data_IF_057754267497
#
_entry.id   IF_057754267497
#
_cell.length_a   1.000
_cell.length_b   1.000
_cell.length_c   1.000
_cell.angle_alpha   90.00
_cell.angle_beta   90.00
_cell.angle_gamma   90.00
#
_symmetry.space_group_name_H-M   'P 1'
#
loop_
_entity.id
_entity.type
_entity.pdbx_description
1 polymer ?
#
# COMPACT_ATOMS: atom_id res chain seq x y z
N UNK A 1 -18.97 -46.33 58.52
CA UNK A 1 -18.44 -44.84 58.07
C UNK A 1 -17.53 -44.61 57.22
N UNK A 2 -17.03 -45.43 56.94
CA UNK A 2 -15.55 -45.47 56.21
C UNK A 2 -15.95 -45.13 54.23
N UNK A 3 -17.20 -46.24 54.10
CA UNK A 3 -17.70 -46.00 52.64
C UNK A 3 -18.19 -44.81 52.23
N UNK A 4 -18.55 -43.76 53.18
CA UNK A 4 -19.11 -42.80 52.98
C UNK A 4 -18.07 -41.46 52.67
N UNK A 5 -17.09 -41.72 53.01
CA UNK A 5 -16.24 -41.07 53.10
C UNK A 5 -15.17 -41.09 51.99
N UNK A 6 -15.21 -42.18 51.44
CA UNK A 6 -14.51 -42.87 50.04
C UNK A 6 -15.34 -42.52 48.89
N UNK A 7 -16.62 -42.66 49.25
CA UNK A 7 -17.56 -42.06 47.90
C UNK A 7 -17.71 -40.74 47.45
N UNK A 8 -17.92 -39.96 48.56
CA UNK A 8 -17.51 -38.36 48.77
C UNK A 8 -16.05 -37.90 48.13
N UNK A 9 -15.13 -39.21 48.43
CA UNK A 9 -13.56 -38.21 47.91
C UNK A 9 -13.77 -38.38 46.11
N UNK A 10 -14.18 -39.59 45.60
CA UNK A 10 -13.99 -39.86 44.46
C UNK A 10 -15.00 -38.89 43.91
N UNK A 11 -16.56 -38.57 43.93
CA UNK A 11 -16.80 -37.59 43.48
C UNK A 11 -16.33 -36.38 43.43
N UNK A 12 -15.85 -35.66 44.34
CA UNK A 12 -14.94 -34.48 44.60
C UNK A 12 -13.74 -34.40 43.39
N UNK A 13 -13.32 -35.82 43.25
CA UNK A 13 -12.11 -36.11 42.32
C UNK A 13 -12.73 -36.07 41.05
N UNK A 14 -14.16 -36.42 41.02
CA UNK A 14 -14.60 -36.54 39.56
C UNK A 14 -15.19 -35.40 38.95
N UNK A 15 -15.74 -34.70 40.15
CA UNK A 15 -15.97 -33.03 39.79
C UNK A 15 -14.51 -32.21 39.32
N UNK A 16 -13.61 -32.25 40.04
CA UNK A 16 -12.14 -31.32 39.71
C UNK A 16 -11.60 -32.05 38.56
N UNK A 17 -11.59 -33.06 38.14
CA UNK A 17 -11.24 -33.67 36.43
C UNK A 17 -11.93 -32.94 35.67
N UNK A 18 -13.14 -33.10 35.95
CA UNK A 18 -14.66 -32.50 34.78
C UNK A 18 -14.15 -30.94 34.42
N UNK A 19 -14.15 -30.02 35.75
CA UNK A 19 -13.58 -28.84 35.96
C UNK A 19 -12.17 -28.39 35.19
N UNK A 20 -11.31 -29.29 35.48
CA UNK A 20 -10.34 -29.42 34.59
C UNK A 20 -10.37 -29.32 33.26
N UNK A 21 -10.98 -30.35 32.92
CA UNK A 21 -10.88 -30.78 31.25
C UNK A 21 -11.99 -29.87 30.59
N UNK A 22 -13.19 -29.41 31.64
CA UNK A 22 -13.90 -28.00 30.95
C UNK A 22 -12.79 -26.55 30.74
N UNK A 23 -12.16 -26.17 31.99
CA UNK A 23 -10.91 -25.08 31.75
C UNK A 23 -9.67 -25.83 30.73
N UNK A 24 -9.33 -27.11 30.42
CA UNK A 24 -8.23 -27.32 29.23
C UNK A 24 -9.20 -27.07 27.97
N UNK A 25 -10.25 -27.48 27.85
CA UNK A 25 -11.47 -27.31 26.29
C UNK A 25 -11.57 -26.00 25.98
N UNK A 26 -11.89 -24.88 27.19
CA UNK A 26 -12.22 -23.69 27.00
C UNK A 26 -10.86 -22.72 26.91
N UNK A 27 -9.33 -23.16 27.00
CA UNK A 27 -8.40 -22.18 26.91
C UNK A 27 -8.10 -22.83 25.73
N UNK A 28 -8.45 -24.25 25.03
CA UNK A 28 -8.12 -24.76 23.74
C UNK A 28 -9.02 -23.94 22.89
N UNK A 29 -10.04 -23.55 22.76
CA UNK A 29 -11.12 -22.96 22.04
C UNK A 29 -10.55 -21.51 21.99
N UNK A 30 -10.56 -21.15 23.32
CA UNK A 30 -9.67 -19.76 22.86
C UNK A 30 -8.56 -19.29 22.62
N UNK A 31 -7.86 -20.59 22.68
CA UNK A 31 -6.59 -20.42 21.63
C UNK A 31 -6.64 -20.60 19.91
N UNK A 32 -7.55 -21.05 19.94
CA UNK A 32 -7.93 -21.32 18.58
C UNK A 32 -8.51 -20.29 17.96
N UNK A 33 -9.51 -19.61 18.56
CA UNK A 33 -10.71 -18.65 18.10
C UNK A 33 -9.19 -17.21 18.61
N UNK A 34 -8.18 -17.12 18.91
CA UNK A 34 -7.43 -16.18 19.17
C UNK A 34 -6.32 -16.29 17.55
N UNK A 35 -6.08 -17.64 17.38
CA UNK A 35 -5.23 -17.95 16.38
C UNK A 35 -5.73 -17.74 15.05
N UNK A 36 -6.78 -17.87 14.67
CA UNK A 36 -7.86 -17.68 13.58
C UNK A 36 -8.05 -16.22 13.56
N UNK A 37 -8.83 -15.62 14.44
CA UNK A 37 -8.76 -13.77 14.51
C UNK A 37 -7.36 -13.38 13.82
N UNK A 38 -6.41 -13.34 14.57
CA UNK A 38 -5.25 -12.94 14.47
C UNK A 38 -4.54 -13.21 12.72
N UNK A 39 -4.71 -14.59 12.52
CA UNK A 39 -4.28 -15.10 10.72
C UNK A 39 -4.97 -14.19 9.96
N UNK A 40 -6.51 -13.97 10.22
CA UNK A 40 -7.10 -12.97 9.36
C UNK A 40 -7.05 -11.67 9.03
N UNK A 41 -6.78 -11.10 10.33
CA UNK A 41 -6.02 -9.60 10.07
C UNK A 41 -4.84 -9.42 9.48
N UNK A 42 -3.53 -10.84 9.62
CA UNK A 42 -2.51 -10.92 8.91
C UNK A 42 -2.49 -10.83 7.48
N UNK A 43 -3.56 -12.02 6.89
CA UNK A 43 -3.67 -12.04 5.48
C UNK A 43 -4.26 -10.70 4.77
N UNK A 44 -5.63 -9.54 5.37
CA UNK A 44 -5.76 -8.70 4.68
C UNK A 44 -4.56 -7.28 4.34
N UNK A 45 -3.44 -7.37 5.32
CA UNK A 45 -1.98 -7.02 5.15
C UNK A 45 -1.46 -7.12 3.56
N UNK A 46 -1.55 -8.24 3.80
CA UNK A 46 -0.42 -8.65 2.28
C UNK A 46 -0.82 -9.24 0.99
N UNK A 47 -2.47 -8.96 1.05
CA UNK A 47 -3.12 -9.11 -0.38
C UNK A 47 -3.23 -7.73 -0.86
N UNK A 48 -2.56 -6.68 -0.49
CA UNK A 48 -2.32 -5.48 -1.22
C UNK A 48 -1.39 -5.44 -2.18
N UNK A 49 -0.55 -6.20 -1.59
CA UNK A 49 0.99 -5.89 -2.21
C UNK A 49 1.48 -7.38 -3.32
N UNK A 50 0.57 -8.34 -3.57
CA UNK A 50 -0.05 -9.07 -5.07
C UNK A 50 -1.17 -8.16 -6.11
N UNK A 51 -1.12 -7.00 -5.90
CA UNK A 51 -1.25 -6.42 -7.17
C UNK A 51 -0.13 -5.86 -8.10
N UNK A 52 1.27 -5.66 -7.22
CA UNK A 52 2.43 -5.58 -8.22
C UNK A 52 2.53 -7.00 -9.31
N UNK A 53 2.21 -7.45 -10.06
CA UNK A 53 1.68 -8.25 -11.15
C UNK A 53 2.54 -7.03 -11.89
N UNK A 54 3.98 -7.63 -12.68
CA UNK A 54 4.96 -7.20 -13.63
C UNK A 54 4.64 -5.87 -13.81
N UNK A 55 5.03 -4.99 -12.88
CA UNK A 55 4.95 -3.35 -12.78
C UNK A 55 6.01 -2.96 -13.34
N UNK A 56 6.02 -2.44 -14.80
CA UNK A 56 6.92 -1.10 -15.28
C UNK A 56 7.09 -0.10 -14.23
N UNK A 57 8.29 -0.15 -13.84
CA UNK A 57 8.60 0.37 -12.28
C UNK A 57 9.37 1.31 -13.35
N UNK A 58 8.30 2.75 -13.44
CA UNK A 58 8.49 3.65 -13.92
C UNK A 58 8.92 4.99 -13.08
N UNK A 59 10.13 5.57 -13.55
CA UNK A 59 10.68 6.25 -12.84
C UNK A 59 10.35 7.91 -13.44
N UNK A 60 10.15 8.68 -12.21
CA UNK A 60 9.95 10.09 -12.92
C UNK A 60 11.13 10.86 -12.82
N UNK A 61 11.65 11.44 -13.90
CA UNK A 61 13.09 12.70 -14.35
C UNK A 61 12.68 13.60 -14.62
N UNK A 62 13.29 14.56 -14.72
CA UNK A 62 12.85 15.65 -15.40
C UNK A 62 14.79 16.19 -15.81
N UNK A 63 13.94 16.66 -17.13
CA UNK A 63 15.05 17.37 -18.09
C UNK A 63 14.65 18.38 -18.25
N UNK A 64 16.14 19.54 -18.45
CA UNK A 64 16.23 20.79 -18.98
C UNK A 64 16.01 20.91 -20.19
N UNK A 65 15.32 21.38 -21.19
CA UNK A 65 15.22 21.86 -22.36
C UNK A 65 14.86 23.26 -22.85
N UNK A 66 15.73 23.55 -24.17
CA UNK A 66 15.73 24.91 -24.75
C UNK A 66 14.44 25.47 -25.62
N UNK A 67 13.46 26.06 -25.14
CA UNK A 67 12.35 26.25 -26.12
C UNK A 67 12.43 26.67 -27.13
N UNK A 68 12.10 25.83 -28.68
CA UNK A 68 12.17 26.26 -29.55
C UNK A 68 11.25 26.81 -30.16
N UNK A 69 11.54 28.02 -30.98
CA UNK A 69 10.34 28.49 -32.11
C UNK A 69 9.14 28.13 -32.26
N UNK A 70 7.83 28.88 -32.01
CA UNK A 70 6.53 28.69 -32.30
C UNK A 70 6.04 27.05 -31.12
N UNK A 71 7.03 26.74 -30.39
CA UNK A 71 6.89 25.70 -29.08
C UNK A 71 5.60 26.27 -28.18
N UNK A 72 4.77 25.35 -27.62
CA UNK A 72 3.66 25.76 -26.31
C UNK A 72 4.15 24.56 -25.20
N UNK A 73 3.75 24.76 -24.17
CA UNK A 73 3.55 23.93 -23.20
C UNK A 73 2.72 22.97 -23.15
N UNK A 74 1.40 22.96 -24.05
CA UNK A 74 0.70 21.92 -24.68
C UNK A 74 1.70 20.96 -25.54
N UNK A 75 2.91 21.48 -27.00
CA UNK A 75 3.05 20.37 -27.60
C UNK A 75 4.38 19.40 -26.71
N UNK A 76 4.51 20.29 -25.26
CA UNK A 76 5.32 19.38 -24.27
C UNK A 76 4.16 18.46 -23.72
N UNK A 77 3.36 18.92 -23.33
CA UNK A 77 2.43 17.82 -22.99
C UNK A 77 2.33 16.58 -23.46
N UNK A 78 2.18 16.74 -24.75
CA UNK A 78 1.83 15.66 -26.32
C UNK A 78 2.89 14.64 -26.01
N UNK A 79 4.03 15.60 -25.62
CA UNK A 79 5.04 14.61 -26.06
C UNK A 79 5.82 13.78 -24.88
N UNK A 80 5.54 14.19 -23.59
CA UNK A 80 6.29 13.82 -22.03
C UNK A 80 5.08 13.38 -20.74
N UNK A 81 3.37 14.12 -20.65
CA UNK A 81 2.81 13.42 -20.36
C UNK A 81 2.58 12.44 -20.48
N UNK A 82 2.24 11.25 -19.60
CA UNK A 82 2.32 10.20 -19.54
C UNK A 82 0.81 9.90 -18.81
N UNK A 83 0.05 9.23 -19.87
CA UNK A 83 -1.30 9.33 -19.44
C UNK A 83 -1.42 8.26 -18.38
N UNK A 84 -0.74 7.45 -17.78
CA UNK A 84 -0.90 6.67 -16.98
C UNK A 84 -0.82 7.73 -15.08
N UNK A 85 0.11 8.58 -14.99
CA UNK A 85 0.40 9.34 -14.51
C UNK A 85 -0.88 10.91 -14.65
N UNK A 86 -0.90 11.22 -15.93
CA UNK A 86 -1.84 12.61 -15.78
C UNK A 86 -3.25 12.35 -16.19
N UNK A 87 -4.28 13.21 -15.86
CA UNK A 87 -5.30 12.60 -15.90
C UNK A 87 -5.81 13.21 -17.53
N UNK A 88 -4.93 14.93 -17.49
CA UNK A 88 -5.10 16.05 -18.22
C UNK A 88 -3.52 16.50 -18.74
N UNK A 89 -3.77 17.29 -20.10
CA UNK A 89 -2.38 18.02 -20.14
C UNK A 89 -2.71 19.26 -19.36
N UNK A 90 -3.64 19.62 -18.68
CA UNK A 90 -3.56 20.76 -18.00
C UNK A 90 -2.84 20.44 -16.49
N UNK A 91 -3.06 19.29 -15.90
CA UNK A 91 -2.50 18.78 -14.88
C UNK A 91 -0.45 18.76 -15.39
N UNK A 92 -0.01 17.99 -16.21
CA UNK A 92 1.07 18.29 -16.60
C UNK A 92 1.54 19.73 -16.45
N UNK A 93 1.12 20.44 -17.07
CA UNK A 93 1.39 22.16 -17.91
C UNK A 93 1.19 22.50 -16.03
N UNK A 94 0.40 22.41 -15.19
CA UNK A 94 0.68 22.92 -13.68
C UNK A 94 1.68 22.48 -13.02
N UNK A 95 2.24 21.12 -13.36
CA UNK A 95 3.59 20.56 -12.79
C UNK A 95 4.87 21.35 -13.17
N UNK A 96 4.95 21.72 -14.89
CA UNK A 96 5.82 22.10 -15.38
C UNK A 96 5.87 23.37 -15.14
N UNK A 97 4.61 24.49 -14.75
CA UNK A 97 4.55 25.79 -14.03
C UNK A 97 5.21 25.88 -12.76
N UNK A 98 4.54 24.99 -11.96
CA UNK A 98 5.04 24.75 -10.64
C UNK A 98 6.54 24.38 -10.51
N UNK A 99 6.83 23.47 -11.13
CA UNK A 99 8.49 23.49 -11.23
C UNK A 99 9.47 24.42 -11.82
N UNK A 100 9.26 25.25 -12.46
CA UNK A 100 9.40 26.61 -13.28
C UNK A 100 9.36 27.90 -12.75
N UNK A 101 8.27 27.76 -11.19
CA UNK A 101 7.89 28.88 -10.76
C UNK A 101 7.01 30.15 -11.43
N UNK A 102 6.32 29.74 -12.67
CA UNK A 102 6.23 30.00 -13.54
C UNK A 102 4.73 30.65 -13.07
N UNK A 103 4.00 31.93 -13.28
CA UNK A 103 2.89 32.30 -13.02
C UNK A 103 1.85 32.15 -14.05
N UNK A 104 2.61 32.18 -15.35
CA UNK A 104 1.84 31.96 -16.72
C UNK A 104 1.74 30.71 -17.56
N UNK A 105 1.30 30.13 -18.16
CA UNK A 105 1.37 28.96 -19.10
C UNK A 105 2.30 29.09 -20.56
N UNK A 106 2.79 30.65 -20.51
CA UNK A 106 3.85 31.36 -21.30
C UNK A 106 5.28 31.49 -21.70
N UNK A 107 5.79 30.20 -22.67
CA UNK A 107 6.85 29.95 -22.95
C UNK A 107 7.35 31.06 -24.23
N UNK A 108 8.94 31.62 -23.93
CA UNK A 108 9.68 32.06 -24.79
C UNK A 108 10.20 31.32 -25.85
N UNK A 109 10.67 31.88 -26.93
CA UNK A 109 12.00 30.93 -27.46
C UNK A 109 13.28 31.22 -27.07
N UNK A 110 14.40 30.54 -26.41
CA UNK A 110 15.80 30.19 -25.80
C UNK A 110 15.07 30.10 -24.45
N UNK A 111 14.11 30.38 -23.96
CA UNK A 111 13.87 30.02 -22.90
C UNK A 111 14.30 28.43 -21.97
N UNK A 112 15.04 28.31 -21.07
CA UNK A 112 15.42 27.09 -20.49
C UNK A 112 13.89 26.68 -19.33
N UNK A 113 13.68 25.44 -19.76
CA UNK A 113 12.25 24.43 -18.47
C UNK A 113 12.73 23.69 -18.36
N UNK A 114 12.44 23.00 -17.20
CA UNK A 114 12.33 21.74 -16.48
C UNK A 114 10.99 21.13 -16.74
N UNK A 115 11.11 20.28 -17.72
CA UNK A 115 9.89 19.33 -17.86
C UNK A 115 9.93 17.33 -17.14
N UNK A 116 9.47 17.67 -16.37
CA UNK A 116 8.46 15.86 -16.02
C UNK A 116 8.84 14.98 -17.09
N UNK A 117 9.74 13.97 -16.74
CA UNK A 117 8.84 12.97 -17.83
C UNK A 117 9.35 11.42 -16.81
N UNK A 118 8.56 10.46 -17.70
CA UNK A 118 8.69 8.78 -17.24
C UNK A 118 9.34 8.10 -17.92
N UNK A 119 10.23 7.42 -17.18
CA UNK A 119 10.92 6.06 -17.98
C UNK A 119 11.10 4.86 -17.29
N UNK A 120 11.27 3.79 -17.87
CA UNK A 120 11.53 2.80 -17.12
C UNK A 120 12.55 1.88 -16.94
N UNK A 121 13.57 2.81 -17.77
CA UNK A 121 14.67 2.59 -17.12
C UNK A 121 15.63 3.61 -16.06
N UNK A 122 15.85 3.00 -15.01
CA UNK A 122 16.32 3.72 -13.95
C UNK A 122 17.85 4.23 -14.33
N UNK A 123 18.50 5.40 -14.57
CA UNK A 123 19.34 6.28 -14.33
C UNK A 123 20.11 6.78 -13.14
N UNK A 124 21.16 6.59 -13.05
CA UNK A 124 21.80 6.94 -11.60
C UNK A 124 22.88 7.69 -11.53
#
# INVERSE_FOLDING_TARGET
MNNQISERRIRNNKKKRCRQLRRHLMITVITLLLTIGISGAFFSIGSRAQAAGDHNISYKYYKSVTVASGETLWNYADQYADSEFYDSHDDYIKEVMNINHMEKDTIIYGQHIILPYYSNVFVE
#
